data_IF_421305997682
#
_entry.id   IF_421305997682
#
_cell.length_a   1.000
_cell.length_b   1.000
_cell.length_c   1.000
_cell.angle_alpha   90.00
_cell.angle_beta   90.00
_cell.angle_gamma   90.00
#
_symmetry.space_group_name_H-M   'P 1'
#
loop_
_entity.id
_entity.type
_entity.pdbx_description
1 polymer ?
#
# COMPACT_ATOMS: atom_id res chain seq x y z
N UNK A 1 -9.58 -25.00 -33.24
CA UNK A 1 -10.96 -25.63 -33.59
C UNK A 1 -11.59 -24.57 -32.98
N UNK A 2 -11.27 -23.17 -33.24
CA UNK A 2 -11.32 -21.81 -34.13
C UNK A 2 -12.61 -22.44 -35.21
N UNK A 3 -13.58 -23.13 -35.24
CA UNK A 3 -14.38 -23.37 -36.45
C UNK A 3 -15.80 -23.38 -35.64
N UNK A 4 -16.45 -22.85 -34.45
CA UNK A 4 -17.27 -22.88 -34.11
C UNK A 4 -17.93 -21.26 -34.50
N UNK A 5 -16.61 -20.50 -34.43
CA UNK A 5 -16.72 -18.96 -34.39
C UNK A 5 -17.58 -18.61 -35.73
N UNK A 6 -17.76 -19.28 -36.91
CA UNK A 6 -17.93 -18.98 -38.26
C UNK A 6 -18.94 -19.37 -38.95
N UNK A 7 -20.05 -20.11 -38.14
CA UNK A 7 -21.48 -20.63 -38.59
C UNK A 7 -22.92 -19.63 -38.78
N UNK A 8 -22.89 -19.07 -37.33
CA UNK A 8 -24.22 -18.02 -37.19
C UNK A 8 -23.85 -16.54 -37.22
N UNK A 9 -23.20 -16.47 -37.90
CA UNK A 9 -23.30 -14.60 -38.22
C UNK A 9 -24.42 -14.59 -39.61
N UNK A 10 -25.31 -15.42 -40.30
CA UNK A 10 -25.78 -15.59 -41.10
C UNK A 10 -27.38 -16.17 -41.29
N UNK A 11 -27.88 -15.85 -40.01
CA UNK A 11 -29.47 -15.72 -40.21
C UNK A 11 -30.37 -15.36 -39.64
N UNK A 12 -30.66 -14.16 -39.37
CA UNK A 12 -32.32 -13.98 -39.60
C UNK A 12 -32.57 -12.48 -39.45
N UNK A 13 -31.34 -11.69 -40.38
CA UNK A 13 -32.73 -10.40 -41.28
C UNK A 13 -33.88 -10.75 -41.54
N UNK A 14 -35.22 -10.00 -40.92
CA UNK A 14 -36.31 -10.04 -42.12
C UNK A 14 -37.19 -11.18 -41.00
N UNK A 15 -37.80 -10.39 -40.00
CA UNK A 15 -39.39 -10.34 -39.76
C UNK A 15 -39.66 -8.62 -39.33
N UNK A 16 -40.50 -7.87 -40.60
CA UNK A 16 -40.60 -6.27 -39.88
C UNK A 16 -42.38 -6.72 -39.65
N UNK A 17 -43.00 -5.79 -39.20
CA UNK A 17 -44.19 -4.92 -39.10
C UNK A 17 -45.31 -5.92 -38.33
N UNK A 18 -46.49 -5.33 -37.50
CA UNK A 18 -47.07 -3.96 -37.72
C UNK A 18 -47.73 -3.80 -36.59
N UNK A 19 -48.14 -2.69 -36.24
CA UNK A 19 -49.86 -1.90 -35.44
C UNK A 19 -50.30 -2.38 -34.24
N UNK A 20 -50.82 -2.10 -33.44
CA UNK A 20 -51.46 -0.70 -33.06
C UNK A 20 -52.22 -0.22 -31.75
N UNK A 21 -52.52 1.00 -31.11
CA UNK A 21 -52.96 1.59 -30.43
C UNK A 21 -52.60 1.32 -28.83
N UNK A 22 -52.86 2.53 -27.82
CA UNK A 22 -53.97 3.62 -27.82
C UNK A 22 -53.08 4.55 -26.89
N UNK A 23 -54.25 5.44 -27.15
CA UNK A 23 -53.90 6.79 -26.44
C UNK A 23 -53.60 7.14 -25.01
N UNK A 24 -53.41 8.75 -24.82
CA UNK A 24 -53.60 8.86 -23.57
C UNK A 24 -53.10 10.45 -23.39
N UNK A 25 -52.78 11.48 -24.08
CA UNK A 25 -53.33 12.92 -24.30
C UNK A 25 -53.26 13.60 -22.95
N UNK A 26 -52.31 13.77 -21.69
CA UNK A 26 -52.82 15.51 -21.17
C UNK A 26 -51.32 15.87 -20.12
N UNK A 27 -51.44 17.45 -20.05
CA UNK A 27 -50.68 18.21 -19.92
C UNK A 27 -49.41 18.88 -19.04
N UNK A 28 -48.51 19.45 -19.71
CA UNK A 28 -47.37 20.10 -19.40
C UNK A 28 -47.84 20.58 -18.47
N UNK A 29 -46.25 20.38 -17.55
CA UNK A 29 -45.98 21.38 -16.04
C UNK A 29 -44.06 21.06 -16.44
N UNK A 30 -44.05 22.79 -16.07
CA UNK A 30 -42.74 23.46 -16.34
C UNK A 30 -41.57 22.44 -15.77
N UNK A 31 -40.22 22.94 -16.31
CA UNK A 31 -39.32 22.44 -15.90
C UNK A 31 -38.82 23.04 -13.95
N UNK A 32 -39.04 22.37 -13.46
CA UNK A 32 -38.13 22.01 -11.77
C UNK A 32 -36.46 21.97 -12.34
N UNK A 33 -35.76 23.13 -12.18
CA UNK A 33 -34.28 22.66 -12.18
C UNK A 33 -33.91 21.38 -11.08
N UNK A 34 -33.69 20.77 -11.36
CA UNK A 34 -32.71 19.64 -10.93
C UNK A 34 -31.91 20.06 -9.88
N UNK A 35 -31.62 20.13 -8.35
CA UNK A 35 -30.41 20.32 -7.81
C UNK A 35 -29.27 19.51 -8.32
N UNK A 36 -27.79 20.64 -8.92
CA UNK A 36 -26.85 19.66 -9.19
C UNK A 36 -26.75 19.64 -7.93
N UNK A 37 -26.31 17.83 -7.53
CA UNK A 37 -25.27 17.57 -6.30
C UNK A 37 -24.26 18.15 -6.26
N UNK A 38 -23.57 19.44 -5.32
CA UNK A 38 -22.06 19.76 -5.13
C UNK A 38 -21.49 18.55 -4.81
N UNK A 39 -20.49 18.48 -5.91
CA UNK A 39 -19.95 17.34 -5.50
C UNK A 39 -18.90 17.42 -4.53
N UNK A 40 -18.87 17.74 -3.06
CA UNK A 40 -18.39 18.17 -1.87
C UNK A 40 -16.87 17.09 -2.08
N UNK A 41 -15.93 18.38 -2.45
CA UNK A 41 -14.52 18.33 -2.68
C UNK A 41 -14.20 17.01 -0.89
N UNK A 42 -13.80 15.62 -1.51
CA UNK A 42 -13.14 14.85 -0.76
C UNK A 42 -11.62 15.77 0.02
N UNK A 43 -11.77 15.46 1.26
CA UNK A 43 -10.89 16.54 2.15
C UNK A 43 -9.10 15.95 1.61
N UNK A 44 -8.20 17.27 1.02
CA UNK A 44 -7.50 16.72 1.06
C UNK A 44 -5.99 16.44 1.87
N UNK A 45 -6.12 15.32 1.91
CA UNK A 45 -4.81 14.89 2.95
C UNK A 45 -3.79 15.35 3.00
N UNK A 46 -3.22 16.25 4.30
CA UNK A 46 -2.80 17.25 3.80
C UNK A 46 -1.44 16.22 4.06
N UNK A 47 -0.78 15.99 3.67
CA UNK A 47 0.75 14.87 3.29
C UNK A 47 1.34 15.90 4.31
N UNK A 48 1.73 15.43 6.03
CA UNK A 48 2.51 16.21 6.74
C UNK A 48 3.99 16.22 6.28
N UNK A 49 4.44 17.37 6.31
CA UNK A 49 6.36 17.33 5.95
C UNK A 49 6.78 16.06 6.26
N UNK A 50 8.17 15.92 5.60
CA UNK A 50 8.91 14.62 5.95
C UNK A 50 9.43 15.05 7.56
N UNK A 51 9.45 14.47 8.56
CA UNK A 51 9.82 14.64 9.88
C UNK A 51 10.95 13.67 9.99
N UNK A 52 12.34 14.19 10.36
CA UNK A 52 13.19 13.54 10.99
C UNK A 52 13.28 13.21 12.30
N UNK A 53 12.16 13.28 13.30
CA UNK A 53 11.75 13.31 14.58
C UNK A 53 11.48 12.20 14.97
N UNK A 54 12.51 10.88 15.17
CA UNK A 54 11.86 9.49 15.50
C UNK A 54 10.10 9.31 16.16
N UNK A 55 9.55 8.47 15.95
CA UNK A 55 8.27 7.98 16.79
C UNK A 55 8.38 6.97 17.83
N UNK A 56 7.61 6.83 18.14
CA UNK A 56 6.70 5.47 19.35
C UNK A 56 6.91 4.05 18.16
N UNK A 57 8.02 2.86 18.48
CA UNK A 57 7.64 1.89 18.15
C UNK A 57 6.02 1.35 18.54
N UNK A 58 5.61 0.35 17.84
CA UNK A 58 4.41 -0.90 18.31
C UNK A 58 4.88 -1.76 19.16
N UNK A 59 3.72 -2.11 19.75
CA UNK A 59 4.52 -2.96 21.02
C UNK A 59 3.78 -4.45 20.12
N UNK A 60 4.60 -5.98 19.73
CA UNK A 60 4.28 -6.38 19.38
C UNK A 60 4.05 -7.60 20.78
N UNK A 61 2.66 -8.66 20.56
CA UNK A 61 2.72 -9.60 21.29
C UNK A 61 3.80 -10.83 21.43
N UNK A 62 4.37 -11.14 22.68
CA UNK A 62 5.79 -11.64 22.89
C UNK A 62 6.41 -13.01 21.84
N UNK A 63 5.16 -13.90 21.69
CA UNK A 63 5.26 -15.13 20.41
C UNK A 63 5.23 -14.67 19.14
N UNK A 64 5.21 -13.16 18.81
CA UNK A 64 5.35 -12.80 17.26
C UNK A 64 6.40 -11.45 16.92
N UNK A 65 7.32 -11.36 18.31
CA UNK A 65 8.12 -10.54 17.83
C UNK A 65 8.83 -10.83 16.98
N UNK A 66 9.47 -9.69 16.27
CA UNK A 66 10.53 -9.53 14.88
C UNK A 66 11.56 -8.59 15.23
N UNK A 67 12.81 -8.33 14.93
CA UNK A 67 13.55 -7.24 14.90
C UNK A 67 14.28 -7.19 13.62
N UNK A 68 14.60 -5.56 13.38
CA UNK A 68 15.68 -5.09 12.55
C UNK A 68 16.60 -4.56 12.97
N UNK A 69 17.63 -4.21 12.67
CA UNK A 69 18.64 -3.08 12.76
C UNK A 69 19.11 -2.61 11.83
N UNK A 70 19.72 -0.88 11.55
CA UNK A 70 19.96 -0.12 10.77
C UNK A 70 21.28 0.45 11.02
N UNK A 71 22.27 0.52 9.68
CA UNK A 71 23.44 0.64 10.08
C UNK A 71 23.56 1.85 8.65
N UNK A 72 24.44 2.88 9.05
CA UNK A 72 24.94 4.20 7.67
C UNK A 72 25.93 4.01 7.76
N UNK A 73 26.90 3.76 6.61
CA UNK A 73 28.18 3.80 6.43
C UNK A 73 28.68 5.50 6.51
N UNK A 74 29.60 5.76 7.06
CA UNK A 74 29.96 7.15 7.36
C UNK A 74 30.92 7.94 5.92
N UNK A 75 31.33 6.77 5.04
CA UNK A 75 32.10 7.28 3.95
C UNK A 75 31.24 7.25 2.50
N UNK A 76 30.21 6.32 2.46
CA UNK A 76 29.43 6.43 1.21
C UNK A 76 27.90 6.26 1.30
N UNK A 77 27.90 6.12 3.09
CA UNK A 77 26.66 7.24 3.26
C UNK A 77 25.40 5.83 2.99
N UNK A 78 25.47 4.75 2.56
CA UNK A 78 24.77 3.90 2.08
C UNK A 78 24.42 3.29 3.52
N UNK A 79 23.00 3.23 3.89
CA UNK A 79 22.26 2.74 4.82
C UNK A 79 21.64 1.46 4.31
N UNK A 80 21.85 0.62 5.71
CA UNK A 80 21.78 -0.91 5.46
C UNK A 80 20.97 -1.36 6.59
N UNK A 81 19.97 -1.70 6.33
CA UNK A 81 18.19 -2.03 7.21
C UNK A 81 18.60 -3.66 6.76
N UNK A 82 18.98 -4.54 7.93
CA UNK A 82 19.23 -5.81 8.54
C UNK A 82 17.63 -6.21 9.08
N UNK A 83 17.31 -7.29 8.61
CA UNK A 83 15.93 -8.26 9.31
C UNK A 83 16.95 -9.11 10.24
N UNK A 84 16.66 -8.85 11.61
CA UNK A 84 17.40 -9.83 12.56
C UNK A 84 16.98 -11.08 12.81
N UNK A 85 15.53 -11.24 12.48
CA UNK A 85 14.78 -12.10 12.93
C UNK A 85 14.02 -12.17 14.22
N UNK A 86 13.64 -13.42 14.63
CA UNK A 86 12.71 -13.37 15.97
C UNK A 86 12.01 -14.42 15.62
N UNK A 87 11.17 -14.73 17.32
CA UNK A 87 9.87 -15.62 17.07
C UNK A 87 8.95 -15.68 16.18
N UNK A 88 8.58 -14.38 15.49
CA UNK A 88 7.33 -14.12 14.95
C UNK A 88 7.82 -14.47 13.30
N UNK A 89 8.74 -14.91 12.93
CA UNK A 89 9.15 -14.32 11.63
C UNK A 89 9.01 -15.49 10.61
N UNK A 90 8.42 -16.60 11.13
CA UNK A 90 7.55 -17.70 10.04
C UNK A 90 5.78 -17.08 10.02
N UNK A 91 5.76 -16.29 10.79
CA UNK A 91 4.55 -15.24 10.01
C UNK A 91 4.80 -13.75 9.58
N UNK A 92 6.01 -13.35 9.41
CA UNK A 92 6.47 -12.32 8.22
C UNK A 92 5.88 -12.30 7.09
N UNK A 93 5.27 -11.49 6.86
CA UNK A 93 5.15 -11.70 4.83
C UNK A 93 5.75 -10.61 4.39
N UNK A 94 6.26 -9.39 5.54
CA UNK A 94 6.95 -8.53 4.43
C UNK A 94 7.53 -7.23 5.35
N UNK A 95 8.55 -7.15 5.24
CA UNK A 95 9.71 -5.82 6.02
C UNK A 95 9.63 -4.64 4.76
N UNK A 96 8.98 -3.64 5.24
CA UNK A 96 9.28 -2.45 4.84
C UNK A 96 9.82 -1.41 5.47
N UNK A 97 10.77 -0.52 4.57
CA UNK A 97 11.94 -0.13 5.32
C UNK A 97 11.27 1.04 4.52
N UNK A 98 11.79 2.29 5.35
CA UNK A 98 11.44 4.50 4.74
C UNK A 98 12.61 4.82 4.99
N UNK A 99 13.03 5.60 4.16
CA UNK A 99 14.39 6.53 4.74
C UNK A 99 13.59 7.48 4.34
N UNK A 100 13.65 8.69 5.71
CA UNK A 100 13.89 10.06 5.62
C UNK A 100 14.92 11.00 5.67
N UNK A 101 15.33 11.05 4.17
CA UNK A 101 16.78 11.92 4.43
C UNK A 101 16.75 13.09 4.47
N UNK A 102 17.66 13.87 5.08
CA UNK A 102 18.01 15.10 5.27
C UNK A 102 17.65 16.33 4.40
N UNK A 103 17.50 15.82 3.10
CA UNK A 103 17.25 16.70 1.73
C UNK A 103 15.88 16.74 1.37
N UNK A 104 14.80 16.00 2.26
CA UNK A 104 13.57 15.68 2.23
C UNK A 104 12.91 14.47 1.59
N UNK A 105 14.15 14.20 0.78
CA UNK A 105 14.12 12.61 -0.22
C UNK A 105 13.18 11.63 0.41
N UNK A 106 12.31 11.40 0.27
CA UNK A 106 11.51 10.20 0.88
C UNK A 106 11.84 9.01 0.11
N UNK A 107 12.62 7.48 0.74
CA UNK A 107 12.61 6.48 -0.13
C UNK A 107 12.35 5.27 0.65
N UNK A 108 11.09 4.20 -0.22
CA UNK A 108 10.57 3.28 0.32
C UNK A 108 11.31 2.01 -0.48
N UNK A 109 11.29 1.12 0.53
CA UNK A 109 11.69 -0.28 -0.26
C UNK A 109 10.97 -1.40 0.66
N UNK A 110 10.91 -2.39 0.14
CA UNK A 110 10.25 -3.54 0.81
C UNK A 110 10.74 -4.91 0.36
N UNK A 111 10.39 -6.09 1.46
CA UNK A 111 11.35 -7.18 0.82
C UNK A 111 9.88 -8.26 1.57
N UNK A 112 9.29 -9.05 0.34
CA UNK A 112 8.67 -9.90 0.91
C UNK A 112 8.96 -11.39 0.56
N UNK A 113 7.90 -12.42 1.26
CA UNK A 113 8.08 -13.65 1.97
C UNK A 113 8.30 -14.51 0.33
N UNK A 114 9.19 -14.78 -0.18
CA UNK A 114 9.04 -15.35 -1.45
C UNK A 114 8.28 -17.27 -1.16
N UNK A 115 7.56 -17.48 -2.22
CA UNK A 115 6.30 -17.88 -2.22
C UNK A 115 6.82 -18.98 -1.56
N UNK A 116 6.51 -19.24 0.13
CA UNK A 116 6.26 -20.60 0.97
C UNK A 116 7.59 -20.33 1.48
N UNK A 117 7.90 -19.86 1.99
CA UNK A 117 9.69 -19.13 2.32
C UNK A 117 9.95 -17.67 3.61
N UNK A 118 9.67 -17.94 4.55
CA UNK A 118 9.78 -16.78 5.43
C UNK A 118 11.31 -15.17 4.91
N UNK A 119 10.86 -14.39 5.09
CA UNK A 119 12.00 -13.34 4.87
C UNK A 119 13.31 -13.90 6.27
N UNK A 120 14.38 -14.16 5.55
CA UNK A 120 15.57 -14.67 6.28
C UNK A 120 16.02 -13.93 6.77
N UNK A 121 16.72 -14.19 7.95
CA UNK A 121 17.38 -13.43 9.30
C UNK A 121 18.88 -13.25 8.46
N UNK A 122 19.21 -11.83 8.80
CA UNK A 122 19.86 -10.98 7.90
C UNK A 122 19.99 -10.60 6.34
N UNK A 123 18.93 -11.27 6.14
CA UNK A 123 18.21 -10.62 4.66
C UNK A 123 18.67 -8.70 4.67
N UNK A 124 18.60 -8.14 3.81
CA UNK A 124 19.00 -6.58 3.94
C UNK A 124 18.31 -5.89 2.73
N UNK A 125 17.88 -4.30 2.93
CA UNK A 125 17.74 -3.56 2.39
C UNK A 125 18.73 -2.36 2.13
N UNK A 126 19.52 -1.96 1.08
CA UNK A 126 20.27 -0.58 1.01
C UNK A 126 19.68 0.50 1.01
N UNK A 127 19.93 1.72 0.75
CA UNK A 127 19.14 2.54 0.72
C UNK A 127 20.80 3.56 0.32
N UNK A 128 20.68 4.74 -0.24
CA UNK A 128 21.46 5.78 -0.20
C UNK A 128 20.89 7.10 0.67
N UNK A 129 22.23 7.11 1.52
CA UNK A 129 22.06 8.07 2.77
C UNK A 129 22.16 9.59 2.41
N UNK A 130 22.46 10.47 3.04
CA UNK A 130 23.03 11.46 2.87
C UNK A 130 24.15 11.93 3.62
N UNK A 131 24.77 13.06 3.57
CA UNK A 131 26.33 13.44 4.32
C UNK A 131 25.72 13.86 6.15
N UNK A 132 24.24 13.87 6.28
CA UNK A 132 23.77 14.56 7.68
C UNK A 132 23.23 13.18 8.33
N UNK A 133 22.35 13.60 9.25
CA UNK A 133 21.47 12.45 9.83
C UNK A 133 19.97 12.46 8.79
N UNK A 134 20.13 10.98 8.95
CA UNK A 134 18.08 10.47 8.13
C UNK A 134 17.70 9.37 9.05
N UNK A 135 16.27 9.67 9.08
CA UNK A 135 15.97 8.80 10.10
C UNK A 135 15.02 7.43 9.20
N UNK A 136 15.07 6.44 9.93
CA UNK A 136 14.78 5.00 9.18
C UNK A 136 13.55 4.76 9.94
N UNK A 137 12.43 4.38 9.39
CA UNK A 137 11.21 3.66 10.42
C UNK A 137 11.08 2.23 9.54
N UNK A 138 11.29 1.14 10.30
CA UNK A 138 11.11 -0.39 9.88
C UNK A 138 9.56 -1.13 9.86
N UNK A 139 8.45 -1.09 9.37
CA UNK A 139 8.01 -1.76 9.61
C UNK A 139 7.39 -2.86 9.07
N UNK A 140 7.12 -3.65 9.69
CA UNK A 140 6.34 -5.65 9.22
C UNK A 140 5.23 -5.64 9.05
N UNK A 141 4.75 -5.87 7.99
CA UNK A 141 3.44 -6.82 8.21
C UNK A 141 3.22 -8.27 8.09
N UNK A 142 2.65 -9.06 9.41
CA UNK A 142 2.32 -9.60 9.44
C UNK A 142 1.40 -10.76 8.53
N UNK A 143 1.51 -12.33 8.07
CA UNK A 143 0.64 -13.21 7.81
C UNK A 143 -0.96 -13.15 8.03
N UNK A 144 -1.14 -12.53 9.33
CA UNK A 144 -2.04 -12.92 10.40
C UNK A 144 -2.76 -11.53 10.93
N UNK A 145 -3.64 -11.27 11.37
CA UNK A 145 -4.35 -10.37 12.66
C UNK A 145 -3.32 -10.82 13.66
N UNK A 146 -3.02 -9.63 14.73
CA UNK A 146 -2.24 -10.31 15.82
C UNK A 146 -3.08 -9.66 16.83
N UNK A 147 -2.73 -9.85 18.14
CA UNK A 147 -3.16 -8.63 19.27
C UNK A 147 -4.69 -8.70 19.32
N UNK A 148 -5.35 -8.16 20.73
CA UNK A 148 -6.82 -7.97 20.18
C UNK A 148 -7.31 -7.08 19.25
N UNK A 149 -6.95 -6.37 18.55
CA UNK A 149 -7.51 -5.22 17.66
C UNK A 149 -7.43 -5.64 16.56
N UNK A 150 -6.12 -6.84 15.95
CA UNK A 150 -6.52 -7.40 14.66
C UNK A 150 -5.36 -7.25 13.98
N UNK A 151 -3.93 -6.03 14.66
CA UNK A 151 -3.32 -5.54 13.92
C UNK A 151 -2.19 -6.79 12.66
N UNK A 152 -2.58 -6.32 11.59
CA UNK A 152 -1.48 -6.78 11.33
C UNK A 152 0.26 -6.32 10.81
N UNK A 153 -0.19 -4.64 10.68
CA UNK A 153 1.18 -4.06 10.56
C UNK A 153 1.62 -3.57 12.08
N UNK A 154 3.13 -3.26 12.07
CA UNK A 154 3.83 -2.94 13.24
C UNK A 154 4.85 -2.29 12.43
N UNK A 155 5.20 -1.53 13.57
CA UNK A 155 6.40 -0.10 13.30
C UNK A 155 7.55 -0.85 14.20
N UNK A 156 8.13 -1.50 14.07
CA UNK A 156 9.23 -2.32 15.19
C UNK A 156 10.93 -1.89 15.12
N UNK A 157 10.94 -0.50 14.21
CA UNK A 157 11.97 0.20 14.35
C UNK A 157 12.14 1.72 14.05
N UNK A 158 12.56 2.88 14.69
CA UNK A 158 12.07 4.02 14.38
C UNK A 158 13.97 4.52 15.02
N UNK A 159 14.36 5.56 14.18
CA UNK A 159 15.46 6.03 14.74
C UNK A 159 16.19 6.53 13.74
N UNK A 160 16.78 7.82 14.08
CA UNK A 160 17.99 8.85 13.50
C UNK A 160 18.60 7.86 13.39
N UNK A 161 19.88 8.11 12.35
CA UNK A 161 21.37 7.69 11.97
C UNK A 161 22.15 8.36 12.33
N UNK A 162 23.29 7.83 12.78
CA UNK A 162 24.45 9.18 13.39
C UNK A 162 24.98 9.23 11.74
N UNK A 163 26.14 10.46 12.06
CA UNK A 163 26.84 10.68 11.04
C UNK A 163 28.10 9.95 10.48
N UNK A 164 28.44 9.13 12.13
CA UNK A 164 29.65 8.85 12.78
C UNK A 164 30.42 7.50 11.52
#
# INVERSE_FOLDING_TARGET
MKNVLFILALGFVAVAAVFAGCTGTSPEATPTPTPTEATTAAPTETTPAPSIQPEPTDEMPDNYLVRASAQKDPIYHTITVTFDGGKGQMNLKELTATVTRSDNEIETKSMTKPSGKSVATGSTLEFNGTAQQDRIQVWVTMDRPLGTDGETEFKIYDSVLPID
#
